data_IF_665443893308
#
_entry.id   IF_665443893308
#
_cell.length_a   1.000
_cell.length_b   1.000
_cell.length_c   1.000
_cell.angle_alpha   90.00
_cell.angle_beta   90.00
_cell.angle_gamma   90.00
#
_symmetry.space_group_name_H-M   'P 1'
#
loop_
_entity.id
_entity.type
_entity.pdbx_description
1 polymer ?
#
# COMPACT_ATOMS: atom_id res chain seq x y z
N UNK A 1 -6.37 -30.88 -12.34
CA UNK A 1 -7.06 -29.33 -11.43
C UNK A 1 -8.40 -28.96 -12.68
N UNK A 2 -8.42 -29.24 -13.53
CA UNK A 2 -9.71 -28.80 -14.23
C UNK A 2 -10.86 -29.41 -13.96
N UNK A 3 -10.61 -30.93 -13.99
CA UNK A 3 -11.63 -31.86 -14.33
C UNK A 3 -12.45 -31.81 -12.46
N UNK A 4 -11.33 -31.96 -11.65
CA UNK A 4 -11.19 -31.43 -10.16
C UNK A 4 -12.65 -30.31 -10.17
N UNK A 5 -12.54 -29.32 -10.42
CA UNK A 5 -13.46 -28.43 -10.11
C UNK A 5 -14.45 -28.33 -11.17
N UNK A 6 -14.87 -28.93 -12.59
CA UNK A 6 -15.82 -29.41 -13.13
C UNK A 6 -16.67 -29.66 -11.92
N UNK A 7 -15.79 -30.88 -11.60
CA UNK A 7 -16.83 -32.12 -10.74
C UNK A 7 -17.51 -31.31 -9.46
N UNK A 8 -16.97 -29.81 -8.81
CA UNK A 8 -17.37 -29.42 -7.83
C UNK A 8 -18.52 -28.26 -8.11
N UNK A 9 -18.28 -27.99 -9.65
CA UNK A 9 -19.66 -27.06 -10.29
C UNK A 9 -20.67 -28.19 -10.25
N UNK A 10 -20.43 -29.56 -11.05
CA UNK A 10 -21.79 -30.38 -10.98
C UNK A 10 -22.36 -30.76 -9.94
N UNK A 11 -21.48 -30.63 -8.56
CA UNK A 11 -21.52 -31.20 -7.01
C UNK A 11 -22.82 -29.68 -6.95
N UNK A 12 -21.97 -28.68 -7.32
CA UNK A 12 -22.82 -27.30 -6.68
C UNK A 12 -24.70 -27.05 -7.51
N UNK A 13 -24.39 -27.52 -8.57
CA UNK A 13 -25.49 -27.78 -9.50
C UNK A 13 -26.86 -28.68 -9.43
N UNK A 14 -26.02 -29.92 -8.88
CA UNK A 14 -27.06 -30.86 -7.89
C UNK A 14 -27.60 -30.28 -6.86
N UNK A 15 -27.01 -29.59 -5.82
CA UNK A 15 -27.40 -29.00 -4.77
C UNK A 15 -28.39 -27.93 -4.96
N UNK A 16 -27.83 -26.90 -5.82
CA UNK A 16 -28.93 -26.31 -6.47
C UNK A 16 -30.49 -26.61 -6.93
N UNK A 17 -30.20 -27.82 -7.82
CA UNK A 17 -31.54 -28.05 -7.95
C UNK A 17 -32.58 -29.32 -7.43
N UNK A 18 -31.68 -29.86 -6.03
CA UNK A 18 -31.92 -30.64 -5.03
C UNK A 18 -33.06 -29.44 -4.05
N UNK A 19 -32.76 -27.83 -4.10
CA UNK A 19 -32.94 -27.18 -3.26
C UNK A 19 -32.04 -27.05 -1.86
N UNK A 20 -30.96 -27.41 -1.78
CA UNK A 20 -30.34 -27.92 -0.67
C UNK A 20 -29.12 -26.82 -0.64
N UNK A 21 -29.15 -25.97 -1.27
CA UNK A 21 -28.12 -24.62 -1.25
C UNK A 21 -28.72 -23.33 -0.73
N UNK A 22 -27.78 -22.93 0.29
CA UNK A 22 -28.42 -22.14 1.37
C UNK A 22 -27.83 -20.61 0.20
N UNK A 23 -28.80 -19.84 0.82
CA UNK A 23 -27.86 -18.54 0.57
C UNK A 23 -27.11 -17.82 0.93
N UNK A 24 -26.23 -17.09 0.53
CA UNK A 24 -25.33 -16.17 1.33
C UNK A 24 -25.85 -15.08 1.58
N UNK A 25 -25.94 -14.29 3.13
CA UNK A 25 -26.43 -13.32 3.66
C UNK A 25 -26.34 -11.88 2.57
N UNK A 26 -27.10 -11.19 1.98
CA UNK A 26 -27.59 -10.09 1.20
C UNK A 26 -27.69 -10.44 0.10
N UNK A 27 -27.62 -12.23 -0.64
CA UNK A 27 -27.56 -12.15 -2.26
C UNK A 27 -28.93 -13.29 -1.98
N UNK A 28 -29.12 -13.47 -3.08
CA UNK A 28 -29.90 -14.23 -3.53
C UNK A 28 -29.90 -16.34 -3.98
N UNK A 29 -30.39 -17.02 -3.99
CA UNK A 29 -29.77 -18.18 -4.42
C UNK A 29 -28.91 -18.64 -5.40
N UNK A 30 -29.40 -17.88 -6.44
CA UNK A 30 -28.91 -17.87 -7.43
C UNK A 30 -27.82 -16.83 -8.22
N UNK A 31 -27.49 -16.14 -7.23
CA UNK A 31 -26.55 -15.10 -6.90
C UNK A 31 -25.46 -15.93 -6.11
N UNK A 32 -25.76 -16.52 -4.69
CA UNK A 32 -24.76 -17.45 -4.30
C UNK A 32 -24.62 -18.75 -5.08
N UNK A 33 -25.31 -19.29 -6.18
CA UNK A 33 -24.76 -20.27 -6.93
C UNK A 33 -23.39 -20.08 -8.12
N UNK A 34 -24.01 -18.57 -8.86
CA UNK A 34 -23.00 -17.94 -9.82
C UNK A 34 -21.71 -17.52 -8.92
N UNK A 35 -22.07 -17.07 -7.73
CA UNK A 35 -20.97 -16.58 -7.18
C UNK A 35 -19.68 -18.01 -6.39
N UNK A 36 -20.27 -18.94 -6.08
CA UNK A 36 -19.65 -20.06 -5.64
C UNK A 36 -19.10 -20.54 -7.40
N UNK A 37 -20.02 -20.89 -8.11
CA UNK A 37 -19.16 -21.38 -9.21
C UNK A 37 -18.11 -20.30 -10.13
N UNK A 38 -18.47 -18.65 -9.84
CA UNK A 38 -17.30 -18.52 -10.33
C UNK A 38 -15.91 -18.31 -9.47
N UNK A 39 -16.20 -18.40 -8.16
CA UNK A 39 -14.96 -18.93 -7.33
C UNK A 39 -14.34 -20.45 -7.23
N UNK A 40 -15.13 -21.27 -7.88
CA UNK A 40 -14.27 -22.44 -8.43
C UNK A 40 -13.58 -22.66 -9.40
N UNK A 41 -14.38 -21.93 -10.46
CA UNK A 41 -13.84 -21.82 -11.69
C UNK A 41 -12.38 -20.66 -11.81
N UNK A 42 -12.16 -19.37 -10.76
CA UNK A 42 -11.31 -18.95 -10.43
C UNK A 42 -10.02 -19.63 -10.40
N UNK A 43 -10.51 -20.53 -9.02
CA UNK A 43 -9.22 -21.30 -8.62
C UNK A 43 -8.99 -22.54 -9.27
N UNK A 44 -9.17 -23.07 -9.96
CA UNK A 44 -9.49 -23.92 -11.23
C UNK A 44 -8.20 -23.34 -12.09
N UNK A 45 -8.31 -22.06 -12.61
CA UNK A 45 -7.47 -21.21 -13.41
C UNK A 45 -5.92 -20.97 -12.75
N UNK A 46 -5.84 -20.87 -11.39
CA UNK A 46 -5.32 -20.09 -10.82
C UNK A 46 -3.90 -21.12 -10.39
N UNK A 47 -4.86 -22.07 -10.19
CA UNK A 47 -4.16 -23.08 -9.64
C UNK A 47 -3.14 -24.05 -10.84
N UNK A 48 -3.89 -23.93 -12.14
CA UNK A 48 -3.26 -24.35 -13.08
C UNK A 48 -2.17 -23.38 -13.76
N UNK A 49 -2.25 -21.94 -14.04
CA UNK A 49 -1.43 -21.10 -13.94
C UNK A 49 -0.45 -21.68 -13.20
N UNK A 50 -0.18 -21.26 -11.67
CA UNK A 50 0.89 -21.66 -11.05
C UNK A 50 1.83 -22.81 -11.09
N UNK A 51 1.02 -23.83 -11.12
CA UNK A 51 1.53 -25.23 -11.93
C UNK A 51 2.33 -25.10 -13.15
N UNK A 52 2.06 -24.72 -13.85
CA UNK A 52 2.48 -24.29 -15.54
C UNK A 52 3.54 -23.23 -15.48
N UNK A 53 3.69 -22.18 -14.58
CA UNK A 53 4.98 -21.40 -14.17
C UNK A 53 5.65 -22.15 -13.27
N UNK A 54 5.54 -22.93 -12.40
CA UNK A 54 6.98 -23.95 -12.27
C UNK A 54 7.48 -24.95 -12.72
N UNK A 55 6.67 -25.39 -14.03
CA UNK A 55 7.02 -26.17 -14.76
C UNK A 55 8.28 -25.75 -16.14
N UNK A 56 7.63 -23.99 -16.16
CA UNK A 56 8.53 -23.49 -17.08
C UNK A 56 9.95 -23.29 -16.55
N UNK A 57 11.16 -23.80 -17.25
CA UNK A 57 12.26 -22.65 -17.46
C UNK A 57 12.49 -21.47 -17.04
N UNK A 58 13.48 -20.97 -15.92
CA UNK A 58 13.64 -19.62 -15.72
C UNK A 58 14.69 -19.05 -17.43
N UNK A 59 14.91 -19.52 -18.02
CA UNK A 59 16.03 -19.52 -19.11
C UNK A 59 14.51 -19.42 -20.05
N UNK A 60 13.28 -19.18 -19.80
CA UNK A 60 12.16 -19.20 -20.92
C UNK A 60 11.96 -17.77 -21.40
N UNK A 61 12.14 -17.02 -22.27
CA UNK A 61 11.72 -15.60 -22.89
C UNK A 61 10.48 -15.04 -21.96
N UNK A 62 9.35 -16.51 -22.13
CA UNK A 62 8.32 -15.79 -21.31
C UNK A 62 8.37 -15.44 -20.12
N UNK A 63 8.78 -16.12 -19.44
CA UNK A 63 9.28 -16.17 -17.59
C UNK A 63 10.17 -15.08 -18.02
N UNK A 64 11.39 -14.77 -18.66
CA UNK A 64 12.23 -13.71 -18.08
C UNK A 64 11.69 -12.44 -18.43
N UNK A 65 10.83 -12.05 -19.24
CA UNK A 65 9.74 -10.77 -19.63
C UNK A 65 8.93 -10.37 -18.37
N UNK A 66 8.03 -11.75 -18.08
CA UNK A 66 6.99 -11.78 -16.60
C UNK A 66 8.08 -11.23 -15.77
N UNK A 67 9.16 -11.87 -15.28
CA UNK A 67 9.18 -11.48 -14.07
C UNK A 67 10.48 -10.26 -14.46
N UNK A 68 11.13 -9.57 -15.13
CA UNK A 68 11.52 -8.51 -15.34
C UNK A 68 10.84 -7.37 -15.17
N UNK A 69 9.45 -7.92 -15.21
CA UNK A 69 8.58 -6.69 -15.56
C UNK A 69 8.41 -5.92 -16.32
N UNK A 70 9.26 -6.30 -18.05
CA UNK A 70 8.64 -5.28 -19.23
C UNK A 70 7.42 -6.00 -20.08
N UNK A 71 6.94 -6.56 -19.72
CA UNK A 71 5.46 -7.42 -20.19
C UNK A 71 5.18 -8.78 -19.84
N UNK A 72 4.13 -8.52 -20.05
CA UNK A 72 2.91 -9.98 -19.60
C UNK A 72 3.09 -9.95 -17.96
N UNK A 73 1.99 -11.21 -17.58
CA UNK A 73 2.31 -11.43 -16.20
C UNK A 73 2.07 -12.73 -16.20
N UNK A 74 1.78 -13.67 -15.00
CA UNK A 74 1.75 -15.22 -14.85
C UNK A 74 0.62 -15.37 -15.85
N UNK A 75 -0.52 -14.60 -15.38
CA UNK A 75 -1.90 -14.69 -15.97
C UNK A 75 -1.86 -15.14 -17.39
N UNK A 76 -0.88 -14.19 -18.56
CA UNK A 76 -0.67 -14.16 -19.72
C UNK A 76 0.31 -15.46 -20.56
N UNK A 77 1.11 -15.98 -19.42
CA UNK A 77 1.61 -17.63 -19.22
C UNK A 77 0.78 -18.31 -19.47
N UNK A 78 0.31 -18.39 -18.31
CA UNK A 78 -0.69 -19.29 -17.60
C UNK A 78 -2.06 -19.51 -19.37
N UNK A 79 -2.48 -18.52 -19.69
CA UNK A 79 -3.75 -18.69 -21.26
C UNK A 79 -3.08 -18.88 -21.82
N UNK A 80 -1.73 -18.48 -22.52
CA UNK A 80 -1.39 -19.08 -23.34
C UNK A 80 -0.85 -20.61 -23.27
N UNK A 81 -0.86 -21.12 -22.45
CA UNK A 81 -0.12 -22.71 -21.89
C UNK A 81 -1.33 -23.68 -21.10
N UNK A 82 -1.97 -23.48 -20.88
CA UNK A 82 -3.08 -24.00 -19.61
C UNK A 82 -4.29 -24.18 -19.84
N UNK A 83 -4.83 -22.49 -20.00
CA UNK A 83 -6.32 -22.66 -19.64
C UNK A 83 -6.73 -20.84 -19.91
N UNK A 84 -7.85 -20.51 -20.75
CA UNK A 84 -7.84 -18.82 -21.04
C UNK A 84 -8.30 -18.82 -19.74
N UNK A 85 -9.67 -19.58 -19.05
CA UNK A 85 -10.51 -19.39 -18.32
C UNK A 85 -12.12 -18.91 -18.65
N UNK A 86 -12.33 -18.82 -17.65
CA UNK A 86 -13.98 -18.12 -17.19
C UNK A 86 -14.28 -16.69 -18.48
N UNK A 87 -15.46 -16.86 -19.22
CA UNK A 87 -14.97 -15.19 -19.62
C UNK A 87 -16.82 -14.63 -19.02
N UNK A 88 -16.58 -13.49 -18.64
CA UNK A 88 -17.09 -12.71 -18.28
C UNK A 88 -18.24 -11.50 -18.95
N UNK A 89 -18.92 -11.55 -19.02
CA UNK A 89 -19.98 -9.66 -19.53
C UNK A 89 -20.71 -9.17 -18.73
N UNK A 90 -20.10 -8.04 -18.49
CA UNK A 90 -21.08 -7.07 -17.43
C UNK A 90 -20.86 -7.64 -16.03
N UNK A 91 -19.94 -7.90 -15.51
CA UNK A 91 -19.47 -8.90 -14.12
C UNK A 91 -20.30 -9.94 -13.97
N UNK A 92 -21.05 -11.13 -15.05
CA UNK A 92 -21.48 -12.10 -14.78
C UNK A 92 -21.22 -12.83 -15.51
N UNK A 93 -21.16 -14.40 -15.58
CA UNK A 93 -20.85 -15.36 -16.60
C UNK A 93 -22.04 -14.80 -18.05
N UNK A 94 -21.91 -15.62 -19.13
CA UNK A 94 -22.34 -15.59 -20.52
C UNK A 94 -23.80 -15.71 -20.07
N UNK A 95 -24.65 -14.24 -20.45
CA UNK A 95 -25.91 -14.83 -20.22
C UNK A 95 -26.41 -15.54 -20.93
N UNK A 96 -27.96 -15.58 -20.63
CA UNK A 96 -28.87 -16.34 -21.79
C UNK A 96 -29.01 -15.74 -22.94
N UNK A 97 -28.75 -15.80 -23.74
CA UNK A 97 -29.08 -14.69 -25.09
C UNK A 97 -30.31 -15.14 -25.75
N UNK A 98 -30.85 -16.40 -25.86
CA UNK A 98 -31.34 -17.44 -26.59
C UNK A 98 -32.64 -17.84 -25.72
N UNK A 99 -33.80 -18.70 -25.25
CA UNK A 99 -34.72 -19.02 -25.03
C UNK A 99 -33.88 -20.16 -24.07
N UNK A 100 -33.67 -19.85 -22.57
CA UNK A 100 -33.23 -20.50 -21.93
C UNK A 100 -31.89 -21.21 -22.01
N UNK A 101 -30.70 -20.52 -23.04
CA UNK A 101 -30.27 -20.69 -23.28
C UNK A 101 -28.49 -20.10 -23.93
N UNK A 102 -27.55 -20.34 -24.28
CA UNK A 102 -26.32 -19.38 -24.26
C UNK A 102 -26.28 -19.48 -25.93
N UNK A 103 -26.67 -20.83 -26.21
CA UNK A 103 -25.83 -20.98 -28.23
C UNK A 103 -27.21 -21.91 -28.70
N UNK A 104 -27.83 -22.05 -29.67
CA UNK A 104 -28.41 -23.02 -30.04
C UNK A 104 -28.12 -24.23 -29.92
N UNK A 105 -26.59 -24.59 -29.60
CA UNK A 105 -25.56 -25.96 -29.42
C UNK A 105 -25.84 -26.52 -28.29
N UNK A 106 -26.09 -26.03 -27.38
CA UNK A 106 -26.58 -26.46 -25.86
C UNK A 106 -27.94 -26.46 -25.69
N UNK A 107 -27.87 -27.02 -24.86
CA UNK A 107 -29.39 -27.68 -24.33
C UNK A 107 -30.02 -26.27 -23.20
N UNK A 108 -31.79 -26.48 -23.04
CA UNK A 108 -32.02 -25.74 -22.28
C UNK A 108 -31.88 -25.66 -20.81
N UNK A 109 -31.46 -24.65 -20.40
CA UNK A 109 -31.26 -24.29 -18.59
C UNK A 109 -30.14 -25.02 -18.11
N UNK A 110 -28.96 -25.25 -19.17
CA UNK A 110 -27.39 -25.61 -18.52
C UNK A 110 -26.46 -24.79 -18.07
N UNK A 111 -26.30 -24.61 -16.69
CA UNK A 111 -25.85 -23.95 -15.76
C UNK A 111 -24.09 -24.72 -15.61
N UNK A 112 -23.67 -25.05 -16.92
CA UNK A 112 -22.48 -26.28 -16.93
C UNK A 112 -21.09 -25.08 -17.28
N UNK A 113 -20.01 -25.00 -16.61
CA UNK A 113 -18.77 -24.35 -17.50
C UNK A 113 -18.89 -23.54 -18.52
N UNK A 114 -19.32 -24.77 -19.60
CA UNK A 114 -18.72 -24.93 -20.99
C UNK A 114 -19.30 -24.40 -21.58
N UNK A 115 -20.77 -23.74 -21.33
CA UNK A 115 -22.72 -23.94 -21.99
C UNK A 115 -22.66 -22.02 -21.02
N UNK A 116 -21.64 -21.95 -20.28
CA UNK A 116 -21.52 -20.14 -19.98
C UNK A 116 -20.18 -19.50 -19.68
N UNK A 117 -20.01 -19.77 -20.82
CA UNK A 117 -17.89 -19.46 -21.08
C UNK A 117 -16.90 -19.72 -20.22
N UNK A 118 -17.14 -20.46 -19.90
CA UNK A 118 -15.50 -21.20 -19.28
C UNK A 118 -15.11 -21.69 -20.69
N UNK A 119 -13.60 -20.92 -20.96
CA UNK A 119 -12.68 -21.64 -22.07
C UNK A 119 -11.50 -22.59 -21.58
N UNK A 120 -11.73 -23.61 -22.04
CA UNK A 120 -10.61 -24.63 -20.69
C UNK A 120 -9.62 -24.79 -21.82
N UNK A 121 -9.39 -24.65 -23.10
CA UNK A 121 -8.53 -24.33 -23.77
C UNK A 121 -7.67 -23.47 -23.88
N UNK A 122 -6.04 -23.43 -23.77
CA UNK A 122 -4.90 -22.62 -24.22
C UNK A 122 -5.05 -21.99 -25.35
N UNK A 123 -4.59 -20.95 -25.49
CA UNK A 123 -3.96 -20.34 -27.28
C UNK A 123 -3.30 -21.27 -28.04
N UNK A 124 -2.59 -22.08 -27.33
CA UNK A 124 -1.29 -22.87 -27.91
C UNK A 124 -2.08 -24.37 -28.45
N UNK A 125 -3.62 -24.87 -27.49
CA UNK A 125 -3.94 -25.64 -27.96
C UNK A 125 -5.41 -25.48 -28.90
N UNK A 126 -5.94 -23.94 -29.05
CA UNK A 126 -6.64 -23.90 -29.87
C UNK A 126 -8.06 -23.77 -29.14
N UNK A 127 -8.91 -22.70 -29.62
CA UNK A 127 -10.05 -22.73 -28.80
C UNK A 127 -11.16 -23.30 -29.66
N UNK A 128 -12.44 -23.81 -29.59
CA UNK A 128 -13.51 -24.25 -29.81
C UNK A 128 -14.31 -23.34 -30.60
N UNK A 129 -15.18 -23.86 -31.34
CA UNK A 129 -15.88 -22.12 -31.68
C UNK A 129 -17.28 -21.78 -30.82
N UNK A 130 -17.72 -22.93 -30.16
CA UNK A 130 -18.52 -21.93 -28.82
C UNK A 130 -16.86 -21.53 -27.81
N UNK A 131 -16.55 -21.90 -27.67
CA UNK A 131 -15.26 -21.08 -26.36
C UNK A 131 -14.70 -19.96 -27.50
N UNK A 132 -14.25 -19.79 -28.65
CA UNK A 132 -13.95 -18.66 -29.27
C UNK A 132 -15.20 -17.63 -29.69
N UNK A 133 -16.55 -17.99 -29.24
CA UNK A 133 -17.33 -17.31 -29.75
C UNK A 133 -17.52 -16.03 -28.22
N UNK A 134 -17.72 -17.05 -27.22
CA UNK A 134 -17.62 -17.00 -25.86
C UNK A 134 -16.41 -15.76 -25.32
N UNK A 135 -15.16 -16.07 -26.33
CA UNK A 135 -13.99 -15.07 -25.84
C UNK A 135 -14.08 -13.83 -27.01
N UNK A 136 -14.38 -14.04 -28.10
CA UNK A 136 -14.98 -13.14 -28.96
C UNK A 136 -15.94 -11.77 -28.31
N UNK A 137 -17.57 -12.27 -27.20
CA UNK A 137 -18.22 -11.26 -26.39
C UNK A 137 -17.15 -10.88 -25.60
N UNK A 138 -16.93 -11.15 -25.09
CA UNK A 138 -16.02 -10.68 -23.68
C UNK A 138 -15.31 -9.83 -24.29
N UNK A 139 -14.19 -10.10 -25.18
CA UNK A 139 -13.13 -8.91 -26.16
C UNK A 139 -13.74 -8.08 -26.24
N UNK A 140 -15.06 -8.55 -27.14
CA UNK A 140 -15.66 -7.00 -27.77
C UNK A 140 -16.42 -5.97 -26.33
N UNK A 141 -16.56 -6.00 -25.27
CA UNK A 141 -16.87 -5.80 -23.98
C UNK A 141 -15.94 -4.68 -23.70
N UNK A 142 -14.61 -5.57 -23.55
CA UNK A 142 -12.93 -4.60 -22.89
C UNK A 142 -12.71 -3.43 -24.14
N UNK A 143 -13.20 -3.88 -25.78
CA UNK A 143 -12.99 -3.11 -26.70
C UNK A 143 -14.31 -1.68 -26.63
N UNK A 144 -15.19 -1.87 -25.96
CA UNK A 144 -16.28 -0.97 -26.24
C UNK A 144 -15.83 0.08 -25.02
N UNK A 145 -15.77 -0.57 -23.69
CA UNK A 145 -15.61 -0.11 -22.74
C UNK A 145 -14.28 1.16 -22.86
N UNK A 146 -13.02 0.60 -23.85
CA UNK A 146 -11.49 1.43 -23.61
C UNK A 146 -12.39 2.53 -24.44
N UNK A 147 -12.91 2.49 -25.78
CA UNK A 147 -13.67 3.43 -26.08
C UNK A 147 -14.66 4.69 -25.71
N UNK A 148 -15.09 4.24 -24.72
CA UNK A 148 -16.23 4.54 -24.25
C UNK A 148 -15.31 5.49 -22.62
N UNK A 149 -14.20 4.66 -22.12
CA UNK A 149 -13.69 5.18 -20.68
C UNK A 149 -12.52 6.62 -21.63
N UNK A 150 -12.00 6.22 -22.76
CA UNK A 150 -11.44 7.45 -23.30
C UNK A 150 -12.18 8.73 -23.82
N UNK A 151 -13.09 8.74 -24.10
CA UNK A 151 -14.37 10.03 -24.29
C UNK A 151 -14.60 10.33 -23.11
N UNK A 152 -14.96 9.54 -21.95
CA UNK A 152 -14.75 10.49 -20.49
C UNK A 152 -14.05 11.05 -19.29
N UNK A 153 -12.89 10.47 -19.69
CA UNK A 153 -11.55 10.68 -18.42
C UNK A 153 -10.94 11.82 -19.45
N UNK A 154 -10.99 12.07 -20.69
CA UNK A 154 -10.33 13.55 -21.42
C UNK A 154 -11.25 14.53 -20.88
N UNK A 155 -13.19 14.11 -21.01
CA UNK A 155 -14.05 15.22 -20.40
C UNK A 155 -13.66 15.45 -19.23
N UNK A 156 -13.88 14.36 -18.23
CA UNK A 156 -13.52 14.88 -16.69
C UNK A 156 -12.40 15.26 -16.33
N UNK A 157 -11.22 15.06 -17.15
CA UNK A 157 -9.61 15.79 -17.33
C UNK A 157 -10.00 17.49 -17.49
N UNK A 158 -10.87 17.72 -18.52
CA UNK A 158 -10.81 18.62 -18.67
C UNK A 158 -11.47 20.14 -18.39
N UNK A 159 -12.11 19.16 -17.24
CA UNK A 159 -13.65 20.00 -16.31
C UNK A 159 -12.59 19.90 -15.35
N UNK A 160 -12.21 18.98 -14.22
CA UNK A 160 -11.15 19.26 -12.96
C UNK A 160 -9.93 20.41 -13.59
N UNK A 161 -9.82 20.50 -14.86
CA UNK A 161 -8.77 21.57 -15.21
C UNK A 161 -9.51 22.98 -15.03
N UNK A 162 -10.41 22.90 -15.99
CA UNK A 162 -11.00 24.35 -15.89
C UNK A 162 -12.06 24.67 -14.45
N UNK A 163 -11.94 23.53 -13.52
CA UNK A 163 -12.88 24.65 -12.20
C UNK A 163 -11.26 24.40 -11.38
N UNK A 164 -10.10 24.36 -11.70
CA UNK A 164 -8.74 24.39 -10.71
C UNK A 164 -7.63 25.27 -11.34
N UNK A 165 -7.77 25.68 -12.44
CA UNK A 165 -6.66 26.20 -13.41
C UNK A 165 -6.35 27.92 -12.49
N UNK A 166 -7.72 28.33 -11.83
CA UNK A 166 -7.13 29.80 -11.17
C UNK A 166 -6.71 29.57 -9.53
N UNK A 167 -6.53 28.25 -9.35
CA UNK A 167 -5.61 28.46 -8.22
C UNK A 167 -4.61 27.88 -8.22
N UNK A 168 -3.67 29.15 -7.10
CA UNK A 168 -2.12 29.58 -7.01
C UNK A 168 -1.13 29.44 -5.77
N UNK A 169 -0.45 28.77 -5.73
CA UNK A 169 0.30 29.34 -4.39
C UNK A 169 1.10 30.42 -4.69
N UNK A 170 0.23 31.57 -3.31
CA UNK A 170 0.85 32.90 -3.33
C UNK A 170 2.45 32.75 -2.56
N UNK A 171 3.08 33.64 -2.38
CA UNK A 171 4.34 34.23 -1.31
C UNK A 171 4.40 33.82 -0.24
N UNK A 172 2.77 33.90 0.18
CA UNK A 172 2.47 34.03 2.08
C UNK A 172 2.58 32.21 2.23
N UNK A 173 2.71 31.40 1.11
CA UNK A 173 2.02 29.98 1.67
C UNK A 173 0.46 29.72 1.27
N UNK A 174 0.07 30.78 1.44
CA UNK A 174 -1.53 30.43 0.97
C UNK A 174 -2.17 29.59 -0.54
N UNK A 175 -2.81 28.65 -0.56
CA UNK A 175 -3.65 28.72 -1.95
C UNK A 175 -4.40 29.85 -2.31
N UNK A 176 -5.10 30.56 -3.41
CA UNK A 176 -5.96 31.54 -3.43
C UNK A 176 -6.35 31.18 -5.08
N UNK A 177 -7.82 31.27 -5.13
CA UNK A 177 -8.24 31.55 -6.82
C UNK A 177 -7.64 33.27 -7.23
N UNK A 178 -8.28 33.49 -8.58
CA UNK A 178 -8.09 34.71 -9.11
C UNK A 178 -8.90 35.69 -8.43
N UNK A 179 -9.57 35.61 -7.99
CA UNK A 179 -10.49 36.67 -6.96
C UNK A 179 -9.70 37.35 -6.18
N UNK A 180 -8.85 35.99 -5.21
CA UNK A 180 -8.01 36.29 -4.33
C UNK A 180 -8.70 35.71 -2.85
N UNK A 181 -9.66 35.31 -2.84
CA UNK A 181 -10.18 34.46 -1.71
C UNK A 181 -9.27 33.08 -1.66
N UNK A 182 -9.21 32.74 -0.28
CA UNK A 182 -8.27 31.77 0.33
C UNK A 182 -9.04 30.43 -0.01
N UNK A 183 -7.93 29.27 -0.24
CA UNK A 183 -8.54 27.80 -0.31
C UNK A 183 -7.78 26.60 0.69
N UNK A 184 -7.15 27.46 0.60
CA UNK A 184 -6.14 26.77 1.68
C UNK A 184 -5.41 27.83 2.20
N UNK A 185 -5.31 27.73 3.29
CA UNK A 185 -4.25 28.69 4.52
C UNK A 185 -2.95 28.00 4.07
N UNK A 186 -2.54 26.55 3.83
CA UNK A 186 -1.14 26.06 3.56
C UNK A 186 -1.39 25.40 2.97
N UNK A 187 -0.34 25.37 1.62
CA UNK A 187 0.21 24.47 0.07
C UNK A 187 -0.50 22.94 1.32
N UNK A 188 -1.63 22.32 0.78
CA UNK A 188 -1.50 20.56 0.75
C UNK A 188 -1.29 20.10 2.43
N UNK A 189 -2.08 21.11 3.15
CA UNK A 189 -1.30 21.15 4.66
C UNK A 189 -0.51 21.06 5.31
N UNK A 190 0.52 20.79 4.72
CA UNK A 190 2.27 20.63 5.44
C UNK A 190 3.04 21.52 4.32
N UNK A 191 2.72 22.18 3.20
CA UNK A 191 3.36 23.88 2.89
C UNK A 191 4.65 23.26 2.09
N UNK A 192 4.31 21.85 1.77
CA UNK A 192 5.85 20.83 0.84
C UNK A 192 5.17 20.43 -0.60
N UNK A 193 6.14 20.50 -1.38
CA UNK A 193 6.02 19.92 -2.72
C UNK A 193 5.86 19.03 -2.86
N UNK A 194 4.74 18.16 -3.39
CA UNK A 194 4.43 16.31 -3.83
C UNK A 194 6.15 16.23 -4.46
N UNK A 195 6.30 16.80 -5.10
CA UNK A 195 7.55 16.11 -6.07
C UNK A 195 8.88 15.57 -4.95
N UNK A 196 9.03 15.74 -3.64
CA UNK A 196 9.76 15.60 -2.67
C UNK A 196 9.48 14.75 -1.30
N UNK A 197 8.27 14.54 -1.39
CA UNK A 197 7.38 13.31 -0.52
C UNK A 197 8.03 12.29 -0.96
N UNK A 198 8.07 11.27 -0.16
CA UNK A 198 8.42 9.84 -0.08
C UNK A 198 7.76 8.99 0.55
N UNK A 199 7.57 7.37 0.54
CA UNK A 199 6.75 6.66 1.57
C UNK A 199 7.70 6.27 2.62
N UNK A 200 7.72 6.55 3.75
CA UNK A 200 8.48 6.81 4.85
C UNK A 200 8.06 5.71 6.33
N UNK A 201 8.47 4.85 6.65
CA UNK A 201 8.14 4.11 8.30
C UNK A 201 8.17 4.50 9.16
N UNK A 202 7.22 5.26 10.06
CA UNK A 202 7.18 5.65 11.18
C UNK A 202 6.82 4.43 11.99
N UNK A 203 7.48 4.02 12.85
CA UNK A 203 8.09 3.23 13.61
C UNK A 203 7.10 3.32 15.33
N UNK A 204 6.77 4.60 15.82
CA UNK A 204 6.22 4.76 16.90
C UNK A 204 5.04 4.41 16.96
N UNK A 205 4.02 4.25 15.82
CA UNK A 205 2.72 4.22 16.07
C UNK A 205 1.87 3.11 16.37
N UNK A 206 2.61 1.78 16.03
CA UNK A 206 2.54 0.36 16.17
C UNK A 206 2.47 0.04 17.41
N UNK A 207 3.78 -0.06 17.65
CA UNK A 207 4.73 -0.78 19.14
C UNK A 207 3.67 -0.72 20.51
N UNK A 208 3.98 -1.53 20.67
CA UNK A 208 3.57 -1.87 22.93
C UNK A 208 3.93 -0.93 23.39
N UNK A 209 3.61 -0.41 24.48
CA UNK A 209 3.70 0.66 25.38
C UNK A 209 5.69 -0.02 25.64
N UNK A 210 5.63 -1.59 26.21
CA UNK A 210 6.60 -1.85 26.98
C UNK A 210 7.52 -2.01 25.52
N UNK A 211 7.30 -2.55 24.13
CA UNK A 211 8.42 -1.93 23.34
C UNK A 211 8.88 -0.85 23.18
N UNK A 212 7.66 0.14 22.54
CA UNK A 212 8.79 1.89 22.80
C UNK A 212 9.45 1.79 23.90
N UNK A 213 8.93 1.44 24.91
CA UNK A 213 10.02 1.88 26.47
C UNK A 213 11.35 1.25 25.94
N UNK A 214 11.46 0.08 25.92
CA UNK A 214 12.74 -0.56 25.54
C UNK A 214 13.39 -0.26 24.17
N UNK A 215 12.68 0.49 23.65
CA UNK A 215 13.60 0.96 22.52
C UNK A 215 14.06 2.31 22.53
N UNK A 216 13.54 3.45 23.08
CA UNK A 216 13.83 4.57 23.11
C UNK A 216 14.01 5.04 24.77
N UNK A 217 13.56 4.16 25.50
CA UNK A 217 13.99 4.81 27.15
C UNK A 217 15.32 4.21 27.18
N UNK A 218 16.25 5.39 27.99
CA UNK A 218 17.58 5.00 28.31
C UNK A 218 17.66 5.83 29.93
N UNK A 219 17.72 4.96 31.00
CA UNK A 219 17.99 5.32 32.45
C UNK A 219 19.33 4.73 32.75
N UNK A 220 19.73 6.25 33.00
CA UNK A 220 20.86 6.34 33.72
C UNK A 220 21.37 5.44 34.99
N UNK A 221 20.38 5.56 35.98
CA UNK A 221 20.73 4.70 37.31
C UNK A 221 20.84 3.22 36.77
N UNK A 222 20.02 2.62 36.14
CA UNK A 222 20.26 1.64 36.34
C UNK A 222 20.90 1.10 34.22
N UNK A 223 21.98 1.44 34.12
CA UNK A 223 22.13 1.77 32.81
C UNK A 223 22.21 0.11 31.87
N UNK A 224 21.63 -0.28 31.17
CA UNK A 224 21.85 -1.63 30.43
C UNK A 224 22.93 -2.35 30.12
N UNK A 225 23.37 -3.34 30.47
CA UNK A 225 24.34 -3.99 29.94
C UNK A 225 25.67 -3.18 28.97
N UNK A 226 24.63 -3.48 27.66
CA UNK A 226 25.07 -3.02 26.62
C UNK A 226 26.28 -1.64 26.32
N UNK A 227 25.06 -0.50 27.18
CA UNK A 227 25.54 0.63 27.06
C UNK A 227 27.45 1.05 28.10
N UNK A 228 27.51 0.09 28.78
CA UNK A 228 28.48 -0.05 29.75
C UNK A 228 29.75 -0.83 28.76
N UNK A 229 29.25 -1.84 27.85
CA UNK A 229 30.49 -1.96 27.06
C UNK A 229 30.67 -1.45 25.60
N UNK A 230 29.68 -1.17 24.84
CA UNK A 230 29.72 -1.05 23.89
C UNK A 230 29.88 0.80 23.01
N UNK A 231 29.42 1.43 24.60
CA UNK A 231 29.61 2.88 24.13
C UNK A 231 30.65 3.86 25.17
N UNK A 232 31.27 4.65 24.23
CA UNK A 232 32.52 4.68 24.92
C UNK A 232 32.71 5.76 26.15
N UNK A 233 31.40 6.20 26.24
CA UNK A 233 31.89 6.64 28.03
C UNK A 233 30.68 6.56 28.92
N UNK A 234 30.00 4.81 28.72
CA UNK A 234 29.17 4.37 29.42
C UNK A 234 29.30 4.00 31.07
N UNK A 235 30.79 4.07 30.86
CA UNK A 235 31.27 4.45 32.82
C UNK A 235 30.75 5.59 33.16
N UNK A 236 31.39 6.76 32.43
CA UNK A 236 31.32 7.89 32.64
C UNK A 236 30.17 8.79 33.22
N UNK A 237 28.82 8.78 32.17
CA UNK A 237 27.67 8.86 32.21
C UNK A 237 26.69 8.16 32.60
N UNK A 238 27.83 7.07 33.82
CA UNK A 238 26.31 6.53 34.60
C UNK A 238 26.15 7.30 35.75
N UNK A 239 24.83 7.60 35.92
CA UNK A 239 24.85 8.75 37.32
C UNK A 239 24.80 10.30 37.24
N UNK A 240 25.37 10.67 35.74
CA UNK A 240 25.29 12.02 35.33
C UNK A 240 24.12 12.55 35.84
N UNK A 241 23.74 13.46 36.19
CA UNK A 241 22.49 14.23 36.36
C UNK A 241 22.10 14.66 35.42
N UNK A 242 23.16 15.99 34.72
CA UNK A 242 22.71 16.53 33.95
C UNK A 242 22.38 15.66 32.50
N UNK A 243 22.97 14.57 32.05
CA UNK A 243 22.67 13.94 30.91
C UNK A 243 21.31 13.45 31.19
N UNK A 244 21.11 12.84 32.43
CA UNK A 244 19.55 11.86 32.57
C UNK A 244 18.58 13.21 32.17
N UNK A 245 18.60 14.14 33.18
CA UNK A 245 17.68 15.47 32.76
C UNK A 245 17.34 15.27 31.57
N UNK A 246 18.34 16.10 30.32
CA UNK A 246 18.07 15.66 28.67
C UNK A 246 17.23 14.75 28.40
N UNK A 247 17.75 12.97 28.90
CA UNK A 247 17.48 12.08 28.42
C UNK A 247 15.66 11.76 29.14
N UNK A 248 15.42 12.28 29.81
CA UNK A 248 14.09 12.25 30.25
C UNK A 248 13.45 13.29 29.13
N UNK A 249 13.64 14.70 29.11
CA UNK A 249 13.16 15.52 28.29
C UNK A 249 12.93 15.02 27.04
N UNK A 250 14.02 14.11 26.38
CA UNK A 250 13.67 13.87 24.95
C UNK A 250 12.53 12.23 25.20
N UNK A 251 12.52 11.87 26.22
CA UNK A 251 11.56 10.88 26.42
C UNK A 251 10.13 11.54 26.69
N UNK A 252 10.08 12.84 27.54
CA UNK A 252 8.73 12.98 27.59
C UNK A 252 8.17 13.18 25.92
N UNK A 253 8.88 14.42 25.18
CA UNK A 253 9.06 14.81 24.44
C UNK A 253 8.10 13.56 23.08
N UNK A 254 9.23 12.41 23.20
CA UNK A 254 8.61 11.21 22.43
C UNK A 254 7.41 10.97 22.93
N UNK A 255 7.37 10.68 24.00
CA UNK A 255 5.94 10.32 24.38
C UNK A 255 4.70 11.25 24.13
N UNK A 256 4.73 12.15 24.25
CA UNK A 256 3.75 13.63 23.49
C UNK A 256 3.50 13.32 22.51
N UNK A 257 3.98 13.06 21.95
CA UNK A 257 4.00 13.12 20.22
C UNK A 257 3.62 11.62 19.60
N UNK A 258 4.22 10.88 19.96
CA UNK A 258 3.11 9.56 20.36
C UNK A 258 1.60 9.77 20.65
N UNK A 259 1.33 10.08 21.21
CA UNK A 259 -0.23 9.89 21.66
C UNK A 259 -0.67 11.49 20.85
N UNK A 260 0.21 12.34 20.23
CA UNK A 260 -0.60 12.85 19.28
C UNK A 260 -0.80 12.30 18.07
N UNK A 261 0.19 11.72 17.60
CA UNK A 261 0.14 11.01 16.57
C UNK A 261 -0.67 9.94 16.21
N UNK A 262 -1.56 9.68 17.23
CA UNK A 262 -2.06 8.43 17.29
C UNK A 262 -3.36 8.99 17.26
N UNK A 263 -3.85 9.71 18.26
CA UNK A 263 -5.33 10.50 18.30
C UNK A 263 -5.41 11.09 17.09
N UNK A 264 -4.30 11.49 15.93
CA UNK A 264 -4.08 12.24 14.20
C UNK A 264 -4.71 11.17 13.68
N UNK A 265 -4.15 10.28 13.92
CA UNK A 265 -4.31 8.67 13.28
C UNK A 265 -5.32 7.51 13.74
N UNK A 266 -6.03 8.10 14.63
CA UNK A 266 -7.36 6.99 15.07
C UNK A 266 -7.92 5.86 14.03
N UNK A 267 -8.49 6.90 13.19
CA UNK A 267 -8.85 6.33 11.75
C UNK A 267 -8.39 5.36 10.83
N UNK A 268 -7.07 5.28 11.25
CA UNK A 268 -5.76 4.59 10.18
C UNK A 268 -4.83 3.70 10.93
N UNK A 269 -4.68 3.33 12.19
CA UNK A 269 -4.03 2.93 13.20
C UNK A 269 -3.43 2.09 12.49
N UNK A 270 -3.87 1.48 11.75
CA UNK A 270 -2.73 -0.28 11.42
C UNK A 270 -1.86 0.38 10.19
N UNK A 271 -2.16 1.89 9.67
CA UNK A 271 -0.67 2.27 8.34
C UNK A 271 0.39 2.67 8.95
N UNK A 272 1.62 2.26 9.27
CA UNK A 272 2.92 3.12 9.74
C UNK A 272 3.26 3.51 8.08
N UNK A 273 3.20 3.38 7.36
CA UNK A 273 3.79 3.58 6.29
C UNK A 273 3.31 5.20 5.82
N UNK A 274 3.94 6.27 5.88
CA UNK A 274 3.16 7.59 5.70
C UNK A 274 4.24 8.61 4.30
N UNK A 275 3.51 9.58 4.26
CA UNK A 275 4.53 10.23 2.78
C UNK A 275 5.03 11.13 3.70
N UNK A 276 6.26 11.27 3.95
CA UNK A 276 6.94 12.24 4.84
C UNK A 276 8.50 13.13 3.70
N UNK A 277 8.43 14.19 3.87
CA UNK A 277 9.85 14.69 3.25
C UNK A 277 11.05 14.00 3.72
N UNK A 278 12.07 13.97 2.45
CA UNK A 278 13.50 14.09 3.06
C UNK A 278 13.28 12.42 4.22
N UNK A 279 13.75 11.39 3.61
CA UNK A 279 14.26 9.67 3.63
C UNK A 279 15.29 9.75 4.90
N UNK A 280 15.09 9.96 6.06
CA UNK A 280 15.62 9.81 7.33
C UNK A 280 16.55 8.65 7.19
N UNK A 281 16.26 7.77 7.02
CA UNK A 281 16.85 6.44 7.15
C UNK A 281 17.55 5.92 5.86
N UNK A 282 17.70 6.25 4.72
CA UNK A 282 18.37 6.35 3.65
C UNK A 282 19.91 7.72 3.78
N UNK A 283 19.43 8.90 4.58
CA UNK A 283 20.68 9.61 5.04
C UNK A 283 21.28 8.70 5.93
N UNK A 284 20.57 8.75 6.90
CA UNK A 284 21.64 7.51 7.88
C UNK A 284 22.52 6.32 7.47
N UNK A 285 22.00 6.15 6.55
CA UNK A 285 22.59 5.00 5.94
C UNK A 285 23.88 5.45 5.10
N UNK A 286 23.84 6.75 4.29
CA UNK A 286 24.77 7.28 3.28
C UNK A 286 25.40 7.94 4.08
N UNK A 287 25.16 8.64 5.53
CA UNK A 287 25.98 9.10 6.37
C UNK A 287 26.80 7.74 6.66
N UNK A 288 26.57 6.94 7.52
CA UNK A 288 27.16 5.62 7.73
C UNK A 288 28.64 5.03 7.00
N UNK A 289 28.04 5.16 5.35
CA UNK A 289 29.19 5.19 3.93
C UNK A 289 29.57 5.81 3.98
N UNK A 290 29.85 7.40 3.92
CA UNK A 290 30.71 8.21 3.90
C UNK A 290 31.59 8.49 4.95
N UNK A 291 31.23 8.03 5.85
CA UNK A 291 32.39 8.27 7.29
C UNK A 291 32.70 6.44 7.51
N UNK A 292 32.45 5.53 6.88
CA UNK A 292 32.72 4.28 7.43
C UNK A 292 32.61 3.93 8.49
N UNK A 293 31.36 4.26 9.19
CA UNK A 293 30.99 3.70 10.44
C UNK A 293 31.04 2.25 10.96
N UNK A 294 31.48 1.38 11.25
CA UNK A 294 31.53 0.07 11.69
C UNK A 294 30.54 -0.33 12.43
N UNK A 295 29.64 -1.07 12.70
CA UNK A 295 28.59 -1.87 13.91
C UNK A 295 29.61 -2.23 15.32
N UNK A 296 30.82 -2.27 14.89
CA UNK A 296 31.83 -2.74 15.86
C UNK A 296 32.60 -1.30 16.50
N UNK A 297 32.15 -0.33 15.73
CA UNK A 297 33.15 1.02 16.28
C UNK A 297 31.90 1.48 18.02
N UNK A 298 32.72 1.40 18.47
CA UNK A 298 32.06 2.34 19.81
C UNK A 298 31.72 3.91 19.80
N UNK A 299 30.43 4.20 19.91
CA UNK A 299 30.59 5.41 19.44
C UNK A 299 30.55 6.88 20.65
N UNK A 300 31.00 7.94 20.34
CA UNK A 300 31.98 8.99 20.91
C UNK A 300 30.67 10.39 21.01
N UNK A 301 29.21 10.08 20.52
CA UNK A 301 28.28 11.10 20.84
C UNK A 301 27.68 11.11 21.94
N UNK A 302 27.78 12.44 22.66
CA UNK A 302 27.28 12.41 24.04
C UNK A 302 25.59 12.81 24.14
N UNK A 303 24.70 12.51 24.92
CA UNK A 303 23.69 13.64 24.82
C UNK A 303 22.96 14.54 24.74
N UNK A 304 24.55 15.39 25.63
CA UNK A 304 24.71 17.08 25.52
C UNK A 304 24.76 17.31 24.10
N UNK A 305 25.19 16.54 23.13
CA UNK A 305 25.79 17.37 21.69
C UNK A 305 24.55 16.84 20.78
N UNK A 306 23.88 15.87 21.26
CA UNK A 306 22.97 15.22 20.33
C UNK A 306 21.21 15.53 20.31
N UNK A 307 21.00 15.96 21.91
CA UNK A 307 19.56 16.36 22.12
C UNK A 307 19.49 17.96 21.55
N UNK A 308 20.28 18.91 21.94
CA UNK A 308 19.98 20.19 21.81
C UNK A 308 20.25 20.46 20.15
N UNK A 309 21.33 19.85 19.59
CA UNK A 309 21.28 19.76 18.20
C UNK A 309 20.34 19.64 17.40
N UNK A 310 19.33 18.63 18.12
CA UNK A 310 18.37 18.28 17.41
C UNK A 310 17.27 18.98 17.49
N UNK A 311 16.62 18.99 18.83
CA UNK A 311 16.02 20.52 19.36
C UNK A 311 16.59 21.62 18.52
N UNK A 312 17.57 22.49 18.81
CA UNK A 312 17.72 23.18 17.47
C UNK A 312 17.15 23.34 16.02
N UNK A 313 17.89 22.48 15.45
CA UNK A 313 17.53 21.78 14.07
C UNK A 313 15.55 21.56 13.96
N UNK A 314 15.06 20.99 14.71
CA UNK A 314 13.21 20.84 14.59
C UNK A 314 13.04 22.62 14.69
N UNK A 315 13.64 23.46 15.43
CA UNK A 315 13.26 24.62 15.74
C UNK A 315 13.75 25.59 14.74
N UNK A 316 14.59 25.29 13.80
CA UNK A 316 14.93 26.04 13.00
C UNK A 316 14.25 25.56 11.13
N UNK A 317 13.45 24.56 11.27
CA UNK A 317 12.63 23.69 10.61
C UNK A 317 11.28 24.46 10.79
N UNK A 318 10.76 25.60 9.92
CA UNK A 318 9.62 26.28 10.27
C UNK A 318 9.54 26.91 8.48
N UNK A 319 8.34 26.56 8.47
CA UNK A 319 7.56 26.41 7.06
C UNK A 319 6.64 27.50 7.77
N UNK A 320 5.87 27.65 8.51
CA UNK A 320 4.83 29.58 8.63
C UNK A 320 5.89 29.93 9.20
N UNK A 321 6.15 31.34 8.28
CA UNK A 321 6.89 32.54 8.75
C UNK A 321 6.41 33.74 9.77
N UNK A 322 6.29 33.51 11.19
CA UNK A 322 5.70 34.17 11.83
C UNK A 322 5.96 34.07 13.15
N UNK A 323 5.92 35.47 14.25
CA UNK A 323 6.14 35.33 16.24
C UNK A 323 4.92 35.29 16.25
N UNK A 324 3.82 35.76 16.00
CA UNK A 324 2.60 35.73 16.41
C UNK A 324 1.89 34.43 16.75
N UNK A 325 1.31 34.29 17.43
CA UNK A 325 0.85 33.04 18.48
C UNK A 325 0.17 32.00 17.48
N UNK A 326 -0.55 32.57 16.48
CA UNK A 326 -1.76 32.22 15.46
C UNK A 326 -0.71 31.37 14.32
N UNK A 327 0.47 31.78 13.63
CA UNK A 327 1.83 31.53 13.60
C UNK A 327 2.69 30.57 13.84
N UNK A 328 2.58 30.70 14.75
CA UNK A 328 3.43 29.25 15.58
C UNK A 328 2.52 28.27 15.93
N UNK A 329 1.42 28.33 16.07
CA UNK A 329 0.21 27.55 16.05
C UNK A 329 0.27 26.26 14.97
N UNK A 330 0.17 27.45 13.68
CA UNK A 330 0.06 26.51 12.23
C UNK A 330 1.32 25.76 11.89
N UNK A 331 2.47 26.58 12.41
CA UNK A 331 3.72 26.21 11.86
C UNK A 331 3.69 24.50 12.59
N UNK A 332 3.22 24.23 14.26
CA UNK A 332 3.67 23.24 14.97
C UNK A 332 2.87 22.68 14.19
N UNK A 333 1.31 22.75 13.78
CA UNK A 333 0.38 21.85 13.00
C UNK A 333 0.78 21.29 11.56
N UNK A 334 1.57 22.32 11.03
CA UNK A 334 2.14 21.62 8.94
C UNK A 334 3.29 20.87 9.55
N UNK A 335 3.65 20.89 10.95
CA UNK A 335 5.00 19.93 11.11
C UNK A 335 4.90 18.44 12.28
N UNK A 336 4.22 18.42 12.56
CA UNK A 336 3.64 17.37 13.72
C UNK A 336 4.11 15.96 13.28
N UNK A 337 3.90 15.27 12.03
CA UNK A 337 4.28 14.64 11.43
C UNK A 337 5.47 13.85 11.48
N UNK A 338 6.20 14.98 10.72
CA UNK A 338 7.79 15.42 10.32
C UNK A 338 8.37 15.48 11.48
N UNK A 339 8.22 16.17 12.33
CA UNK A 339 8.82 16.72 13.48
C UNK A 339 8.98 15.20 14.53
N UNK A 340 8.22 14.49 14.29
CA UNK A 340 7.88 13.39 15.60
C UNK A 340 8.37 11.96 14.38
N UNK A 341 8.67 12.16 13.28
CA UNK A 341 9.24 11.33 12.71
C UNK A 341 10.88 11.57 12.74
N UNK A 342 11.20 12.85 12.47
CA UNK A 342 12.93 12.69 12.73
C UNK A 342 13.07 12.67 14.58
N UNK A 343 12.21 13.31 15.30
CA UNK A 343 12.34 12.79 16.81
C UNK A 343 12.64 11.33 17.27
N UNK A 344 11.65 10.10 16.20
CA UNK A 344 11.71 8.81 16.52
C UNK A 344 13.12 8.21 15.33
N UNK A 345 13.26 8.70 14.57
CA UNK A 345 14.70 8.02 14.31
C UNK A 345 16.35 8.86 14.53
N UNK A 346 15.94 9.51 14.82
CA UNK A 346 17.01 10.45 15.61
C UNK A 346 17.22 10.44 17.39
N UNK A 347 16.61 9.76 17.97
CA UNK A 347 16.42 9.24 19.47
C UNK A 347 17.65 9.18 20.00
N UNK A 348 18.19 9.58 20.77
CA UNK A 348 19.59 9.07 21.42
C UNK A 348 20.02 7.69 21.50
N UNK A 349 19.13 7.15 21.90
CA UNK A 349 19.74 5.34 22.01
C UNK A 349 19.57 4.90 20.67
N UNK A 350 18.80 5.42 19.65
CA UNK A 350 18.45 4.67 18.37
C UNK A 350 19.81 4.90 17.74
N UNK A 351 20.88 6.06 18.02
CA UNK A 351 21.93 6.65 17.21
C UNK A 351 22.36 5.28 17.54
N UNK A 352 23.01 5.52 18.91
CA UNK A 352 24.12 4.74 19.60
C UNK A 352 23.85 3.29 19.64
N UNK A 353 22.89 2.82 19.51
CA UNK A 353 22.51 1.37 19.58
C UNK A 353 22.67 0.30 18.09
N UNK A 354 23.19 1.23 17.32
CA UNK A 354 23.16 0.92 15.64
C UNK A 354 23.86 0.29 14.77
#
# INVERSE_FOLDING_TARGET
HIDTQKAEVAKLTAQATANELEALPGMNVRATFENKVSMALNSARDQAGTTTQKSLKDSNNAVTMSESGSKGSSINISQMTALVGQQIVEGKRIPFGFKYRTLPHFTKDDYSPEARGFVENSYLRGLTPSEFFFHAMAGREGLIDTAVKTAETGYIQRRLVKALEDLSARYDGTVRNSLGDIVQFLYGEDGLDAMCIEKQKLGILKMSDAAFEKKYRLDLANPPDWFKKDYEYGNELAGDKESMDLLDSEWETLLSDRQTVRLINKSKMGEEMMQLPLNIGRMIETAKRVFNVRATDRSNLRPADVIPRIQNLLSDLRIVRGSDPISMEADLNATILFKALVRSRLAFKEIVKV
#
